data_IF_756670281397
#
_entry.id   IF_756670281397
#
_cell.length_a   1.000
_cell.length_b   1.000
_cell.length_c   1.000
_cell.angle_alpha   90.00
_cell.angle_beta   90.00
_cell.angle_gamma   90.00
#
_symmetry.space_group_name_H-M   'P 1'
#
loop_
_entity.id
_entity.type
_entity.pdbx_description
1 polymer ?
#
# COMPACT_ATOMS: atom_id res chain seq x y z
N UNK A 1 47.50 -22.34 86.50
CA UNK A 1 46.38 -23.32 87.18
C UNK A 1 45.20 -23.02 85.86
N UNK A 2 44.96 -24.52 85.32
CA UNK A 2 44.33 -24.80 84.22
C UNK A 2 42.89 -25.18 84.97
N UNK A 3 41.91 -24.78 84.64
CA UNK A 3 40.60 -24.98 84.74
C UNK A 3 40.01 -25.29 83.54
N UNK A 4 39.38 -26.63 83.42
CA UNK A 4 39.28 -27.04 81.89
C UNK A 4 37.64 -27.30 81.59
N UNK A 5 36.63 -26.88 80.41
CA UNK A 5 35.78 -27.37 79.68
C UNK A 5 34.10 -27.00 80.21
N UNK A 6 33.20 -25.99 79.70
CA UNK A 6 32.11 -26.49 79.22
C UNK A 6 31.52 -26.30 77.57
N UNK A 7 31.51 -27.02 76.99
CA UNK A 7 30.38 -27.49 75.58
C UNK A 7 29.61 -26.75 75.64
N UNK A 8 29.12 -25.85 74.86
CA UNK A 8 27.62 -25.37 74.88
C UNK A 8 27.53 -24.58 72.93
N UNK A 9 27.45 -25.31 72.52
CA UNK A 9 26.88 -25.24 71.26
C UNK A 9 25.95 -24.38 71.06
N UNK A 10 25.39 -22.62 70.47
CA UNK A 10 24.26 -22.71 69.74
C UNK A 10 24.73 -21.86 68.71
N UNK A 11 23.92 -21.71 67.54
CA UNK A 11 23.51 -20.46 66.77
C UNK A 11 24.51 -19.85 65.98
N UNK A 12 24.73 -20.09 64.69
CA UNK A 12 25.00 -18.97 63.66
C UNK A 12 23.67 -18.44 63.33
N UNK A 13 24.14 -16.89 63.76
CA UNK A 13 23.05 -15.54 63.16
C UNK A 13 23.62 -15.06 62.10
N UNK A 14 22.33 -15.39 60.97
CA UNK A 14 22.67 -15.32 59.77
C UNK A 14 21.69 -13.66 59.83
N UNK A 15 22.32 -12.62 59.90
CA UNK A 15 21.41 -11.02 59.81
C UNK A 15 21.31 -10.94 58.23
N UNK A 16 20.06 -11.89 57.96
CA UNK A 16 19.26 -11.16 56.54
C UNK A 16 18.90 -9.95 56.74
N UNK A 17 19.64 -9.18 55.63
CA UNK A 17 19.47 -7.42 55.20
C UNK A 17 18.21 -7.60 54.03
N UNK A 18 17.29 -7.84 54.88
CA UNK A 18 15.76 -7.34 53.74
C UNK A 18 15.86 -6.05 53.49
N UNK A 19 16.29 -5.83 52.09
CA UNK A 19 16.09 -4.69 51.29
C UNK A 19 14.90 -4.84 50.66
N UNK A 20 13.67 -3.61 51.28
CA UNK A 20 12.83 -3.48 50.43
C UNK A 20 12.69 -3.02 49.24
N UNK A 21 13.36 -3.27 48.41
CA UNK A 21 13.90 -2.03 46.75
C UNK A 21 12.73 -2.69 45.93
N UNK A 22 11.96 -1.31 46.08
CA UNK A 22 11.08 -0.92 44.89
C UNK A 22 11.43 -1.60 43.56
N UNK A 23 10.27 -2.93 43.49
CA UNK A 23 10.35 -3.25 41.90
C UNK A 23 9.81 -2.40 40.98
N UNK A 24 10.12 -1.68 40.40
CA UNK A 24 9.94 -0.97 39.05
C UNK A 24 9.73 -1.47 38.13
N UNK A 25 8.73 -1.74 37.61
CA UNK A 25 8.72 -2.58 36.06
C UNK A 25 9.53 -2.46 35.59
N UNK A 26 10.39 -2.21 35.13
CA UNK A 26 11.02 -2.11 33.76
C UNK A 26 11.25 -3.47 32.92
N UNK A 27 9.52 -3.32 32.01
CA UNK A 27 9.37 -4.19 31.22
C UNK A 27 9.51 -3.51 29.94
N UNK A 28 9.50 -2.54 29.74
CA UNK A 28 9.15 -1.44 28.43
C UNK A 28 10.61 -1.31 27.61
N UNK A 29 11.33 -0.68 28.73
CA UNK A 29 12.89 -0.53 27.60
C UNK A 29 13.35 -1.18 26.66
N UNK A 30 13.15 -2.36 27.26
CA UNK A 30 14.09 -3.25 26.37
C UNK A 30 13.23 -3.47 24.96
N UNK A 31 12.13 -3.82 24.81
CA UNK A 31 11.30 -4.45 23.83
C UNK A 31 11.04 -2.82 22.56
N UNK A 32 11.16 -2.05 23.37
CA UNK A 32 11.60 -1.26 22.52
C UNK A 32 12.71 -0.75 21.49
N UNK A 33 13.51 -1.08 22.82
CA UNK A 33 15.16 -1.35 22.14
C UNK A 33 15.41 -2.22 21.12
N UNK A 34 14.67 -3.31 21.14
CA UNK A 34 15.13 -4.58 20.24
C UNK A 34 13.81 -4.30 19.29
N UNK A 35 12.86 -3.22 19.49
CA UNK A 35 11.84 -2.51 17.83
C UNK A 35 12.68 -2.32 16.77
N UNK A 36 13.33 -1.71 17.36
CA UNK A 36 14.16 -0.54 16.68
C UNK A 36 14.91 -1.13 15.79
N UNK A 37 16.03 -1.86 16.12
CA UNK A 37 17.22 -2.46 15.68
C UNK A 37 16.42 -3.44 14.40
N UNK A 38 15.42 -3.80 14.57
CA UNK A 38 14.62 -5.18 13.05
C UNK A 38 13.59 -4.09 11.71
N UNK A 39 13.37 -3.22 12.17
CA UNK A 39 12.64 -2.36 11.23
C UNK A 39 13.66 -1.21 10.90
N UNK A 40 13.71 -0.84 9.40
CA UNK A 40 13.79 0.17 8.63
C UNK A 40 12.32 0.53 8.43
N UNK A 41 12.51 1.58 8.96
CA UNK A 41 10.84 2.19 8.93
C UNK A 41 11.09 3.62 7.82
N UNK A 42 10.04 3.26 7.14
CA UNK A 42 10.11 4.13 5.10
C UNK A 42 9.04 5.62 6.22
N UNK A 43 10.69 6.05 6.52
CA UNK A 43 9.98 7.79 7.28
C UNK A 43 9.55 8.65 5.84
N UNK A 44 10.07 8.31 4.75
CA UNK A 44 10.24 9.80 3.72
C UNK A 44 9.35 8.72 2.36
N UNK A 45 8.14 9.42 1.63
CA UNK A 45 7.76 8.45 0.37
C UNK A 45 8.07 9.55 -0.52
N UNK A 46 9.78 8.93 -1.26
CA UNK A 46 10.24 9.21 -2.04
C UNK A 46 9.79 8.88 -3.70
N UNK A 47 9.37 9.75 -4.48
CA UNK A 47 9.02 8.92 -5.78
C UNK A 47 9.27 9.97 -7.00
N UNK A 48 9.35 9.56 -8.07
CA UNK A 48 9.89 9.87 -8.93
C UNK A 48 8.77 9.66 -9.96
N UNK A 49 8.66 10.26 -10.83
CA UNK A 49 7.29 10.79 -11.76
C UNK A 49 8.49 11.06 -13.35
N UNK A 50 8.14 10.39 -14.24
CA UNK A 50 8.91 10.85 -15.48
C UNK A 50 8.01 10.31 -16.45
N UNK A 51 7.84 11.55 -17.15
CA UNK A 51 7.38 11.66 -18.52
C UNK A 51 7.48 11.68 -19.77
N UNK A 52 7.57 10.71 -20.89
CA UNK A 52 7.35 10.55 -22.07
C UNK A 52 7.21 11.84 -22.51
N UNK A 53 7.37 11.70 -23.74
CA UNK A 53 7.43 13.02 -24.79
C UNK A 53 5.79 13.08 -25.10
N UNK A 54 4.89 11.73 -25.73
CA UNK A 54 3.89 12.06 -25.62
C UNK A 54 3.26 11.48 -24.54
N UNK A 55 2.81 12.80 -24.05
CA UNK A 55 1.76 12.64 -22.51
C UNK A 55 0.21 13.68 -23.04
N UNK A 56 -0.63 12.90 -22.03
CA UNK A 56 -1.89 13.97 -22.38
C UNK A 56 -2.24 14.55 -23.27
N UNK A 57 -2.14 13.78 -24.34
CA UNK A 57 -2.42 14.57 -25.76
C UNK A 57 -3.91 15.40 -26.09
N UNK A 58 -3.89 15.88 -26.46
CA UNK A 58 -5.07 16.76 -27.39
C UNK A 58 -6.02 15.54 -28.29
N UNK A 59 -6.93 16.42 -28.58
CA UNK A 59 -7.47 15.57 -30.06
C UNK A 59 -6.73 15.86 -31.19
N UNK A 60 -5.60 17.07 -31.58
CA UNK A 60 -4.88 16.75 -32.27
C UNK A 60 -3.34 16.23 -32.20
N UNK A 61 -3.14 15.47 -31.10
CA UNK A 61 -2.36 14.51 -30.90
C UNK A 61 -0.62 15.65 -30.19
N UNK A 62 -1.21 17.22 -30.11
CA UNK A 62 -0.58 17.62 -28.65
C UNK A 62 -0.48 17.39 -27.19
N UNK A 63 1.27 16.86 -27.30
CA UNK A 63 1.33 16.31 -25.57
C UNK A 63 0.76 17.66 -25.02
N UNK A 64 0.19 17.61 -23.98
CA UNK A 64 -0.18 18.90 -22.62
C UNK A 64 0.98 17.92 -21.43
N UNK A 65 0.43 18.92 -20.49
CA UNK A 65 1.08 18.86 -19.06
C UNK A 65 -0.23 18.04 -18.41
N UNK A 66 -0.17 17.15 -17.62
CA UNK A 66 -1.24 16.95 -16.33
C UNK A 66 -0.61 16.95 -14.96
N UNK A 67 -1.98 16.79 -14.02
CA UNK A 67 -1.54 17.30 -12.83
C UNK A 67 -1.76 15.47 -12.53
N UNK A 68 -0.69 15.20 -11.89
CA UNK A 68 -0.69 13.75 -10.89
C UNK A 68 -0.44 14.31 -9.24
N UNK A 69 -2.02 13.66 -8.82
CA UNK A 69 -2.00 14.01 -7.38
C UNK A 69 -1.77 12.45 -6.57
N UNK A 70 -0.86 12.54 -5.25
CA UNK A 70 -0.87 11.84 -4.32
C UNK A 70 -0.92 11.39 -3.25
N UNK A 71 -1.84 10.76 -2.99
CA UNK A 71 -2.28 10.19 -1.33
C UNK A 71 -1.29 9.59 -0.80
N UNK A 72 -1.49 9.92 0.45
CA UNK A 72 -1.04 8.69 1.82
C UNK A 72 -2.10 8.46 2.25
N UNK A 73 -2.54 6.90 2.12
CA UNK A 73 -3.93 6.09 2.85
C UNK A 73 -3.42 5.16 4.14
N UNK A 74 -4.54 5.15 4.89
CA UNK A 74 -4.77 4.22 5.46
C UNK A 74 -4.97 2.67 5.02
N UNK A 75 -5.86 3.18 4.44
CA UNK A 75 -6.46 1.34 3.29
C UNK A 75 -6.90 2.06 1.99
N UNK A 76 -6.53 1.04 0.69
CA UNK A 76 -6.66 1.19 -0.16
C UNK A 76 -8.11 1.33 -0.72
N UNK A 77 -8.96 0.56 0.06
CA UNK A 77 -10.23 0.05 -0.33
C UNK A 77 -11.46 0.87 -1.03
N UNK A 78 -11.52 2.04 -0.10
CA UNK A 78 -12.31 3.10 -0.42
C UNK A 78 -11.51 3.89 -1.84
N UNK A 79 -10.37 4.43 -1.76
CA UNK A 79 -10.28 4.93 -2.83
C UNK A 79 -9.84 3.64 -4.67
N UNK A 80 -9.83 2.66 -4.34
CA UNK A 80 -9.67 1.72 -5.45
C UNK A 80 -11.87 1.79 -5.87
N UNK A 81 -12.42 1.75 -5.22
CA UNK A 81 -13.48 2.42 -5.27
C UNK A 81 -13.67 3.55 -6.02
N UNK A 82 -13.08 4.71 -6.01
CA UNK A 82 -13.66 5.55 -6.27
C UNK A 82 -13.48 5.99 -7.82
N UNK A 83 -14.76 6.13 -8.78
CA UNK A 83 -14.12 6.93 -9.99
C UNK A 83 -13.38 7.90 -10.41
N UNK A 84 -12.77 8.55 -11.94
CA UNK A 84 -12.22 9.44 -11.88
C UNK A 84 -12.36 10.83 -11.66
N UNK A 85 -13.96 10.70 -12.06
CA UNK A 85 -14.55 12.22 -11.38
C UNK A 85 -14.61 12.12 -10.12
N UNK A 86 -15.27 11.31 -9.22
CA UNK A 86 -15.14 11.46 -7.63
C UNK A 86 -13.69 12.04 -7.20
N UNK A 87 -12.61 11.02 -7.79
CA UNK A 87 -11.07 11.68 -6.96
C UNK A 87 -11.03 12.79 -8.24
N UNK A 88 -11.04 13.46 -9.03
CA UNK A 88 -11.06 14.84 -9.33
C UNK A 88 -11.32 16.03 -8.33
N UNK A 89 -12.83 15.80 -8.26
CA UNK A 89 -13.57 16.91 -7.48
C UNK A 89 -13.47 16.72 -6.08
N UNK A 90 -13.84 15.90 -5.77
CA UNK A 90 -14.59 15.60 -4.22
C UNK A 90 -13.63 14.68 -3.46
N UNK A 91 -12.63 14.47 -4.07
CA UNK A 91 -11.65 13.04 -3.38
C UNK A 91 -11.88 12.90 -1.88
N UNK A 92 -11.27 14.55 -0.83
CA UNK A 92 -11.43 14.32 0.42
C UNK A 92 -12.52 13.94 0.97
N UNK A 93 -13.54 14.50 0.84
CA UNK A 93 -14.96 13.68 1.36
C UNK A 93 -15.61 12.56 1.00
N UNK A 94 -14.81 12.02 -0.44
CA UNK A 94 -15.41 10.50 -0.62
C UNK A 94 -14.06 9.54 0.18
N UNK A 95 -13.00 10.24 0.45
CA UNK A 95 -11.59 9.24 0.83
C UNK A 95 -11.88 8.97 2.82
N UNK A 96 -12.51 10.46 3.24
CA UNK A 96 -12.51 11.00 4.72
C UNK A 96 -11.51 10.45 5.21
N UNK A 97 -11.89 8.84 6.55
CA UNK A 97 -11.05 8.86 7.06
C UNK A 97 -9.70 8.15 7.01
N UNK A 98 -9.52 7.25 5.33
CA UNK A 98 -8.81 6.81 4.63
C UNK A 98 -7.64 8.28 4.25
N UNK A 99 -8.22 8.91 4.56
CA UNK A 99 -6.75 9.91 3.70
C UNK A 99 -6.39 10.56 4.73
N UNK A 100 -4.81 10.11 4.39
CA UNK A 100 -3.86 11.42 5.75
C UNK A 100 -3.25 12.55 5.21
N UNK A 101 -2.71 12.32 4.00
CA UNK A 101 -2.25 13.60 2.56
C UNK A 101 -2.28 13.23 1.82
N UNK A 102 -2.52 14.41 1.14
CA UNK A 102 -2.24 14.95 -0.66
C UNK A 102 -1.22 15.73 -1.32
N UNK A 103 -0.37 15.41 -2.06
CA UNK A 103 -0.03 16.36 -2.96
C UNK A 103 -0.21 16.19 -4.63
N UNK A 104 0.29 17.28 -4.88
CA UNK A 104 0.09 18.02 -6.47
C UNK A 104 1.16 18.23 -6.85
N UNK A 105 1.08 17.64 -8.73
CA UNK A 105 2.40 17.93 -8.99
C UNK A 105 2.02 18.19 -10.46
N UNK A 106 2.43 19.20 -10.89
CA UNK A 106 2.39 19.32 -12.86
C UNK A 106 3.49 19.01 -13.33
N UNK A 107 2.89 17.71 -14.09
CA UNK A 107 3.70 16.96 -14.89
C UNK A 107 3.93 17.56 -16.06
N UNK A 108 4.89 17.84 -16.97
CA UNK A 108 5.00 18.47 -18.39
C UNK A 108 5.88 17.04 -19.18
N UNK A 109 5.26 17.20 -20.29
CA UNK A 109 6.19 16.24 -21.73
C UNK A 109 7.45 16.23 -21.33
N UNK A 110 8.22 15.37 -21.54
CA UNK A 110 9.85 15.19 -21.34
C UNK A 110 10.43 15.79 -20.08
N UNK A 111 9.44 15.91 -18.89
CA UNK A 111 10.04 16.35 -18.43
C UNK A 111 10.17 15.09 -17.05
N UNK A 112 10.72 15.52 -15.59
CA UNK A 112 10.89 14.48 -14.59
C UNK A 112 10.64 15.19 -13.42
N UNK A 113 10.39 14.49 -11.95
CA UNK A 113 9.78 15.55 -11.53
C UNK A 113 9.87 14.26 -9.90
N UNK A 114 10.85 14.96 -8.98
CA UNK A 114 11.34 14.04 -7.75
C UNK A 114 10.24 14.78 -6.47
N UNK A 115 9.66 13.77 -5.76
CA UNK A 115 8.54 14.41 -4.79
C UNK A 115 9.34 13.32 -3.46
N UNK A 116 9.76 14.52 -2.25
CA UNK A 116 10.08 13.84 -1.25
C UNK A 116 9.44 13.60 -0.06
N UNK A 117 8.48 13.42 0.53
CA UNK A 117 7.55 13.69 1.73
C UNK A 117 7.56 13.07 2.89
N UNK A 118 7.36 13.34 3.82
CA UNK A 118 7.34 12.79 5.15
C UNK A 118 6.30 11.70 4.70
N UNK A 119 6.66 10.36 4.76
CA UNK A 119 5.57 9.07 5.08
C UNK A 119 4.72 9.62 6.33
N UNK A 120 3.30 9.54 6.27
CA UNK A 120 2.39 9.42 7.55
C UNK A 120 3.41 8.35 8.44
N UNK A 121 3.12 8.21 9.41
CA UNK A 121 3.69 6.97 10.21
C UNK A 121 1.97 6.00 10.08
N UNK A 122 0.68 6.53 10.04
CA UNK A 122 -0.27 5.64 9.62
C UNK A 122 -0.89 4.87 8.42
N UNK A 123 0.07 5.63 7.23
CA UNK A 123 0.20 5.50 5.64
C UNK A 123 0.78 4.32 5.79
N UNK A 124 0.14 3.42 5.25
CA UNK A 124 -0.28 1.98 4.74
C UNK A 124 0.26 2.02 2.65
N UNK A 125 -0.36 2.26 2.69
CA UNK A 125 -0.54 2.63 1.08
C UNK A 125 -0.71 4.17 0.24
N UNK A 126 0.32 4.04 -0.83
CA UNK A 126 -0.08 5.54 -1.34
C UNK A 126 -0.80 4.89 -3.12
N UNK A 127 -1.59 5.91 -3.00
CA UNK A 127 -2.99 6.28 -4.49
C UNK A 127 -1.97 6.84 -5.20
N UNK A 128 -1.58 7.07 -6.14
CA UNK A 128 -1.27 8.05 -7.34
C UNK A 128 -2.75 8.40 -8.49
N UNK A 129 -3.19 8.89 -8.74
CA UNK A 129 -3.79 9.32 -9.62
C UNK A 129 -3.30 10.62 -10.75
N UNK A 130 -3.03 10.38 -12.00
CA UNK A 130 -2.86 11.65 -13.14
C UNK A 130 -4.16 11.60 -13.69
N UNK A 131 -4.33 13.06 -13.36
CA UNK A 131 -5.89 13.86 -14.34
C UNK A 131 -5.81 14.13 -15.93
N UNK A 132 -5.51 12.87 -16.35
CA UNK A 132 -5.58 13.21 -18.08
C UNK A 132 -6.98 13.16 -18.95
N UNK A 133 -6.78 14.39 -19.76
CA UNK A 133 -8.12 14.96 -20.44
C UNK A 133 -9.06 13.70 -20.88
N UNK A 134 -8.57 12.54 -21.41
CA UNK A 134 -9.58 11.43 -21.82
C UNK A 134 -8.83 9.85 -21.17
N UNK A 135 -9.50 9.57 -20.56
CA UNK A 135 -9.73 8.11 -19.50
C UNK A 135 -10.18 6.94 -20.29
N UNK A 136 -9.62 6.42 -21.25
CA UNK A 136 -10.49 5.47 -22.15
C UNK A 136 -10.25 3.74 -21.25
N UNK A 137 -10.88 2.84 -22.00
CA UNK A 137 -11.32 1.41 -21.80
C UNK A 137 -9.13 1.27 -22.01
N UNK A 138 -9.14 0.48 -21.13
CA UNK A 138 -7.15 0.03 -20.61
C UNK A 138 -6.33 0.92 -20.40
N UNK A 139 -6.94 2.09 -20.41
CA UNK A 139 -6.08 3.16 -19.39
C UNK A 139 -5.12 3.12 -17.99
N UNK A 140 -4.59 2.87 -17.81
CA UNK A 140 -3.98 2.66 -16.01
C UNK A 140 -4.18 4.46 -15.47
N UNK A 141 -4.76 5.35 -14.79
CA UNK A 141 -4.70 6.89 -14.81
C UNK A 141 -4.55 6.55 -13.32
N UNK A 142 -4.96 5.49 -12.70
CA UNK A 142 -5.24 5.57 -11.16
C UNK A 142 -3.79 4.04 -10.17
N UNK A 143 -3.45 4.06 -9.59
CA UNK A 143 -2.13 3.48 -8.93
C UNK A 143 -2.39 3.04 -7.58
N UNK A 144 -2.00 2.11 -7.16
CA UNK A 144 -2.08 1.84 -5.34
C UNK A 144 -0.99 1.19 -5.39
N UNK A 145 0.03 1.93 -4.36
CA UNK A 145 1.41 1.18 -4.01
C UNK A 145 1.78 0.73 -1.94
N UNK A 146 1.67 -0.41 -2.23
CA UNK A 146 1.98 -0.44 -0.58
C UNK A 146 3.32 0.28 0.06
N UNK A 147 3.03 0.90 1.12
CA UNK A 147 4.18 1.33 1.91
C UNK A 147 5.72 0.25 1.82
N UNK A 148 5.16 -1.02 2.15
CA UNK A 148 6.06 -2.06 2.02
C UNK A 148 7.17 -1.81 0.69
N UNK A 149 6.82 -1.51 -0.58
CA UNK A 149 7.47 -1.40 -1.97
C UNK A 149 8.47 -0.31 -1.44
N UNK A 150 8.15 0.95 -0.57
CA UNK A 150 9.42 1.57 -0.11
C UNK A 150 10.96 0.73 0.38
N UNK A 151 11.11 -0.01 0.77
CA UNK A 151 11.63 -1.05 1.57
C UNK A 151 12.53 -1.60 0.23
N UNK A 152 12.07 -1.93 -0.87
CA UNK A 152 12.45 -2.74 -2.43
C UNK A 152 12.62 -1.65 -3.07
N UNK A 153 12.18 -0.39 -3.22
CA UNK A 153 12.12 0.47 -4.11
C UNK A 153 12.33 1.63 -3.48
N UNK A 154 13.10 3.02 -3.68
CA UNK A 154 13.09 4.17 -3.34
C UNK A 154 14.72 4.49 -3.81
N UNK A 155 13.65 5.88 -4.79
CA UNK A 155 12.60 5.71 -4.84
C UNK A 155 11.50 5.34 -5.85
N UNK A 156 10.25 5.58 -5.13
CA UNK A 156 9.07 4.47 -6.26
C UNK A 156 9.42 5.24 -7.42
N UNK A 157 9.68 4.56 -8.84
CA UNK A 157 9.73 5.37 -10.15
C UNK A 157 8.37 4.97 -10.55
N UNK A 158 7.62 5.98 -11.38
CA UNK A 158 6.64 5.94 -11.96
C UNK A 158 6.70 6.54 -13.23
N UNK A 159 6.64 6.00 -14.36
CA UNK A 159 6.83 6.30 -15.73
C UNK A 159 4.87 6.71 -16.26
N UNK A 160 5.22 8.09 -17.15
CA UNK A 160 3.84 8.25 -17.96
C UNK A 160 3.62 8.38 -19.00
N UNK A 161 2.91 7.74 -19.66
CA UNK A 161 3.11 7.88 -21.32
C UNK A 161 1.57 7.94 -21.96
N UNK A 162 1.46 8.78 -22.77
CA UNK A 162 0.26 8.43 -23.11
C UNK A 162 -0.56 9.49 -22.00
N UNK A 163 -2.05 8.43 -21.90
CA UNK A 163 -2.68 8.66 -20.45
C UNK A 163 -2.53 7.44 -19.76
N UNK A 164 -1.12 6.83 -19.51
CA UNK A 164 -1.16 5.85 -18.77
C UNK A 164 -0.16 6.22 -17.88
N UNK A 165 -0.13 5.57 -16.08
CA UNK A 165 0.89 5.71 -15.78
C UNK A 165 1.44 4.14 -15.67
N UNK A 166 2.57 3.92 -15.22
CA UNK A 166 3.11 3.10 -15.01
C UNK A 166 4.50 2.45 -14.16
N UNK A 167 4.33 1.66 -13.31
CA UNK A 167 5.37 1.24 -12.11
C UNK A 167 6.36 0.77 -12.61
N UNK A 168 7.63 1.51 -12.38
CA UNK A 168 9.40 0.87 -12.78
C UNK A 168 9.92 0.28 -11.97
N UNK A 169 10.50 -0.71 -12.12
CA UNK A 169 11.63 -1.78 -11.58
C UNK A 169 10.75 -2.64 -9.88
N UNK A 170 9.62 -2.15 -9.98
CA UNK A 170 8.64 -3.14 -9.02
C UNK A 170 8.21 -4.65 -9.53
N UNK A 171 8.23 -5.59 -9.00
CA UNK A 171 7.87 -7.16 -9.51
C UNK A 171 6.35 -7.12 -9.13
N UNK A 172 5.50 -7.20 -10.07
CA UNK A 172 4.39 -7.54 -10.37
C UNK A 172 3.73 -8.31 -9.47
N UNK A 173 3.55 -8.14 -8.05
CA UNK A 173 2.35 -8.71 -7.43
C UNK A 173 1.11 -7.89 -8.04
N UNK A 174 0.42 -8.54 -8.44
CA UNK A 174 -0.60 -7.80 -9.54
C UNK A 174 -1.89 -7.81 -8.25
N UNK A 175 -2.05 -6.57 -7.95
CA UNK A 175 -2.93 -6.00 -7.73
C UNK A 175 -4.04 -5.40 -8.98
N UNK A 176 -4.43 -6.89 -9.09
CA UNK A 176 -5.98 -6.96 -10.09
C UNK A 176 -7.20 -5.82 -9.57
N UNK A 177 -7.02 -5.08 -10.57
CA UNK A 177 -8.11 -3.97 -10.56
C UNK A 177 -9.63 -5.43 -10.34
N UNK A 178 -10.27 -5.43 -9.10
CA UNK A 178 -11.69 -6.00 -9.45
C UNK A 178 -12.11 -4.52 -9.44
N UNK A 179 -12.25 -4.41 -11.15
CA UNK A 179 -13.34 -3.66 -11.94
C UNK A 179 -14.85 -4.42 -11.78
N UNK A 180 -15.77 -3.99 -11.32
CA UNK A 180 -17.25 -4.74 -10.72
C UNK A 180 -17.65 -4.86 -12.41
N UNK A 181 -17.42 -6.26 -12.89
CA UNK A 181 -18.15 -6.87 -13.91
C UNK A 181 -19.40 -6.37 -13.84
N UNK A 182 -20.02 -5.55 -14.68
CA UNK A 182 -21.49 -5.42 -15.46
C UNK A 182 -21.93 -6.92 -15.77
N UNK A 183 -23.24 -7.57 -14.74
CA UNK A 183 -23.21 -8.45 -15.20
C UNK A 183 -23.86 -8.66 -16.47
N UNK A 184 -23.50 -9.16 -17.63
CA UNK A 184 -24.09 -9.65 -18.87
C UNK A 184 -24.89 -10.45 -18.71
N UNK A 185 -26.46 -10.27 -18.64
CA UNK A 185 -27.16 -11.06 -18.77
C UNK A 185 -27.06 -12.87 -19.50
N UNK A 186 -27.39 -14.05 -19.45
CA UNK A 186 -26.58 -14.80 -20.42
C UNK A 186 -27.11 -15.44 -21.18
N UNK A 187 -26.61 -15.32 -23.04
CA UNK A 187 -27.49 -15.75 -23.88
C UNK A 187 -28.36 -17.20 -24.12
N UNK A 188 -29.46 -17.53 -24.09
CA UNK A 188 -29.73 -18.63 -23.91
C UNK A 188 -29.26 -19.79 -25.23
N UNK A 189 -28.91 -21.10 -24.30
CA UNK A 189 -28.00 -22.34 -24.86
C UNK A 189 -28.89 -23.00 -26.20
N UNK A 190 -28.09 -23.05 -26.86
CA UNK A 190 -28.56 -23.69 -28.35
C UNK A 190 -28.60 -25.65 -27.82
N UNK A 191 -29.46 -25.90 -28.37
CA UNK A 191 -29.79 -27.66 -28.01
C UNK A 191 -29.39 -28.57 -29.21
N UNK A 192 -28.62 -29.59 -28.96
CA UNK A 192 -27.97 -30.11 -30.02
C UNK A 192 -29.10 -30.72 -30.46
N UNK A 193 -28.57 -30.88 -32.11
CA UNK A 193 -29.87 -31.94 -33.20
C UNK A 193 -29.70 -33.29 -32.62
N UNK A 194 -31.46 -33.67 -32.95
CA UNK A 194 -31.34 -34.88 -32.64
C UNK A 194 -30.92 -35.61 -34.32
N UNK A 195 -30.18 -36.72 -34.16
CA UNK A 195 -29.92 -37.54 -35.08
C UNK A 195 -31.26 -38.45 -35.50
N UNK A 196 -31.82 -38.53 -35.86
CA UNK A 196 -33.05 -39.50 -36.72
C UNK A 196 -32.47 -40.81 -37.35
N UNK A 197 -32.40 -42.02 -36.77
CA UNK A 197 -32.25 -43.45 -37.05
C UNK A 197 -33.55 -43.94 -37.89
N UNK A 198 -33.26 -44.35 -39.13
CA UNK A 198 -34.18 -45.03 -39.83
C UNK A 198 -34.49 -46.36 -39.51
N UNK A 199 -35.54 -46.65 -38.80
CA UNK A 199 -35.88 -47.86 -38.08
C UNK A 199 -37.09 -48.04 -39.33
N UNK A 200 -36.85 -48.82 -40.03
CA UNK A 200 -38.14 -49.79 -40.93
C UNK A 200 -38.54 -51.01 -40.05
N UNK A 201 -39.85 -51.18 -39.77
CA UNK A 201 -40.96 -52.52 -40.37
C UNK A 201 -41.73 -52.22 -39.82
N UNK A 202 -43.24 -52.34 -40.82
CA UNK A 202 -44.39 -53.48 -40.84
C UNK A 202 -45.28 -54.00 -39.75
N UNK A 203 -46.26 -53.56 -39.80
CA UNK A 203 -47.61 -54.36 -39.35
C UNK A 203 -48.69 -53.55 -39.43
#
# INVERSE_FOLDING_TARGET
>A
MMRVLRMGATALTVLAVTACGVGQSMKDSTVDAAKWAFTTQVKTMNVDLVSRSSINPNGAGQSLSTVVRIYQLKSPQTFQQLGYAQLQTSDIDALKADLLATKDVVLRPDASASIGEPMNSDAEYVGVVAFFREVGKGVTWKLVIPKKQWKKTDPVKIEVQGNTLQLVGATAEAIKQNAPQQSVPNPPKKTPDTVTEYGTQTG
#
